data_IF_222389518532
#
_entry.id   IF_222389518532
#
_cell.length_a   1.000
_cell.length_b   1.000
_cell.length_c   1.000
_cell.angle_alpha   90.00
_cell.angle_beta   90.00
_cell.angle_gamma   90.00
#
_symmetry.space_group_name_H-M   'P 1'
#
loop_
_entity.id
_entity.type
_entity.pdbx_description
1 polymer ?
#
# COMPACT_ATOMS: atom_id res chain seq x y z
N UNK A 1 35.67 5.41 28.64
CA UNK A 1 34.73 4.83 27.67
C UNK A 1 34.12 3.56 27.77
N UNK A 2 32.89 3.67 27.50
CA UNK A 2 31.94 2.48 28.53
C UNK A 2 30.67 3.07 26.99
N UNK A 3 30.73 1.75 26.78
CA UNK A 3 29.18 1.25 25.48
C UNK A 3 28.06 1.98 25.92
N UNK A 4 27.49 2.99 25.08
CA UNK A 4 26.47 3.64 24.77
C UNK A 4 25.33 2.27 24.66
N UNK A 5 24.41 1.32 25.02
CA UNK A 5 23.38 0.72 24.71
C UNK A 5 22.87 1.01 23.34
N UNK A 6 22.78 -0.16 22.46
CA UNK A 6 21.48 0.45 21.27
C UNK A 6 20.63 0.42 21.77
N UNK A 7 19.73 1.06 21.63
CA UNK A 7 18.45 0.54 21.68
C UNK A 7 17.78 0.62 21.23
N UNK A 8 17.39 -0.90 21.06
CA UNK A 8 16.10 -1.40 21.00
C UNK A 8 14.98 -0.88 21.56
N UNK A 9 14.21 -0.33 20.59
CA UNK A 9 12.80 0.03 20.72
C UNK A 9 12.24 0.89 19.82
N UNK A 10 12.22 0.65 18.40
CA UNK A 10 11.43 1.40 17.82
C UNK A 10 10.56 0.77 17.32
N UNK A 11 9.35 0.49 18.08
CA UNK A 11 7.93 -0.03 17.53
C UNK A 11 7.70 0.00 16.14
N UNK A 12 7.49 -0.80 14.78
CA UNK A 12 7.53 -0.51 13.97
C UNK A 12 5.92 0.37 13.98
N UNK A 13 5.57 1.43 13.52
CA UNK A 13 4.28 1.71 13.44
C UNK A 13 3.59 1.42 12.28
N UNK A 14 3.30 -0.04 11.89
CA UNK A 14 2.52 -0.54 11.43
C UNK A 14 1.30 0.33 10.30
N UNK A 15 1.36 0.11 9.23
CA UNK A 15 0.47 1.11 8.40
C UNK A 15 -0.68 0.58 8.50
N UNK A 16 -1.93 0.85 8.89
CA UNK A 16 -3.27 0.48 8.66
C UNK A 16 -3.69 1.19 7.81
N UNK A 17 -4.14 -0.29 6.48
CA UNK A 17 -4.27 -0.05 5.05
C UNK A 17 -6.16 -0.23 4.99
N UNK A 18 -6.67 0.95 4.51
CA UNK A 18 -8.34 1.23 4.46
C UNK A 18 -8.80 1.46 3.19
N UNK A 19 -9.50 0.41 2.63
CA UNK A 19 -10.30 0.43 1.06
C UNK A 19 -11.73 1.53 1.30
N UNK A 20 -11.64 2.12 0.48
CA UNK A 20 -13.03 2.73 0.48
C UNK A 20 -13.50 2.87 -0.96
N UNK A 21 -14.74 2.75 -1.77
CA UNK A 21 -15.42 3.03 -2.67
C UNK A 21 -16.94 3.21 -2.70
N UNK A 22 -17.53 3.35 -3.84
CA UNK A 22 -18.97 3.52 -4.23
C UNK A 22 -18.82 4.12 -5.13
N UNK A 23 -20.50 4.75 -5.25
CA UNK A 23 -20.71 5.78 -6.81
C UNK A 23 -19.93 6.97 -6.94
N UNK A 24 -19.60 7.72 -5.76
CA UNK A 24 -19.12 8.66 -5.38
C UNK A 24 -17.48 8.67 -4.84
N UNK A 25 -17.25 7.51 -5.09
CA UNK A 25 -15.30 6.87 -4.57
C UNK A 25 -14.42 8.15 -5.13
N UNK A 26 -14.29 8.36 -6.51
CA UNK A 26 -13.58 9.15 -6.65
C UNK A 26 -13.82 11.39 -6.05
N UNK A 27 -15.34 11.49 -6.08
CA UNK A 27 -15.66 12.69 -5.60
C UNK A 27 -14.67 12.42 -4.09
N UNK A 28 -15.08 11.69 -3.08
CA UNK A 28 -14.81 11.21 -1.68
C UNK A 28 -13.05 11.49 -1.84
N UNK A 29 -12.49 11.13 -2.99
CA UNK A 29 -11.11 10.76 -3.15
C UNK A 29 -10.56 12.45 -3.05
N UNK A 30 -11.01 12.62 -3.77
CA UNK A 30 -10.57 14.22 -4.18
C UNK A 30 -10.99 14.96 -2.97
N UNK A 31 -12.41 15.32 -2.49
CA UNK A 31 -12.67 15.87 -1.25
C UNK A 31 -12.06 15.18 0.06
N UNK A 32 -11.16 13.99 0.55
CA UNK A 32 -10.27 13.68 1.57
C UNK A 32 -8.82 14.36 1.23
N UNK A 33 -8.59 14.54 -0.36
CA UNK A 33 -6.77 14.26 -0.37
C UNK A 33 -6.77 15.37 -1.06
N UNK A 34 -6.04 15.69 -2.71
CA UNK A 34 -6.06 16.44 -3.93
C UNK A 34 -6.87 16.04 -4.59
N UNK A 35 -7.33 17.05 -5.36
CA UNK A 35 -7.77 17.09 -7.11
C UNK A 35 -6.49 16.21 -7.95
N UNK A 36 -5.64 16.26 -7.49
CA UNK A 36 -4.31 15.40 -8.39
C UNK A 36 -4.73 13.90 -8.43
N UNK A 37 -5.78 13.76 -7.53
CA UNK A 37 -6.20 11.94 -7.51
C UNK A 37 -7.25 12.04 -8.46
N UNK A 38 -7.44 12.48 -9.30
CA UNK A 38 -8.91 12.57 -10.12
C UNK A 38 -7.70 12.03 -11.80
N UNK A 39 -6.43 12.97 -11.73
CA UNK A 39 -5.52 12.33 -12.60
C UNK A 39 -4.88 10.90 -12.14
N UNK A 40 -4.78 10.35 -10.84
CA UNK A 40 -4.42 9.08 -11.42
C UNK A 40 -4.54 8.04 -11.75
N UNK A 41 -3.92 7.42 -12.47
CA UNK A 41 -4.64 5.94 -13.13
C UNK A 41 -4.86 5.05 -12.10
N UNK A 42 -5.58 3.51 -12.68
CA UNK A 42 -5.41 2.65 -12.06
C UNK A 42 -4.17 2.25 -11.62
N UNK A 43 -4.09 1.68 -10.52
CA UNK A 43 -2.76 1.22 -9.96
C UNK A 43 -1.58 2.09 -9.81
N UNK A 44 -1.88 3.62 -10.22
CA UNK A 44 -1.03 4.45 -9.30
C UNK A 44 -1.62 4.64 -8.19
N UNK A 45 -0.53 5.49 -7.03
CA UNK A 45 -1.13 6.09 -6.22
C UNK A 45 -0.33 7.33 -5.97
N UNK A 46 -0.60 8.04 -4.93
CA UNK A 46 -0.47 9.87 -5.06
C UNK A 46 0.21 9.79 -3.16
N UNK A 47 1.28 10.39 -3.53
CA UNK A 47 1.58 10.92 -2.05
C UNK A 47 0.85 11.98 -1.39
N UNK A 48 -0.06 12.17 -0.38
CA UNK A 48 -0.62 13.14 0.36
C UNK A 48 -0.57 13.14 1.88
N UNK A 49 -1.59 13.97 2.42
CA UNK A 49 -1.89 14.01 3.73
C UNK A 49 -3.26 13.74 4.27
N UNK A 50 -3.56 13.20 5.00
CA UNK A 50 -4.92 12.85 5.81
C UNK A 50 -4.85 13.03 6.94
N UNK A 51 -5.44 14.24 7.95
CA UNK A 51 -5.36 15.16 9.19
C UNK A 51 -4.35 15.42 9.56
N UNK A 52 -3.43 15.98 8.47
CA UNK A 52 -2.03 16.89 8.85
C UNK A 52 -1.13 15.43 8.67
N UNK A 53 -1.14 14.18 9.09
CA UNK A 53 0.04 13.30 8.63
C UNK A 53 0.38 13.09 7.16
N UNK A 54 1.24 12.50 6.37
CA UNK A 54 1.73 12.14 5.11
C UNK A 54 0.89 10.48 4.96
N UNK A 55 0.95 10.54 4.16
CA UNK A 55 -0.05 9.00 3.61
C UNK A 55 0.19 9.29 2.33
N UNK A 56 -0.19 7.65 1.54
CA UNK A 56 0.04 7.48 0.76
C UNK A 56 -1.67 6.52 0.09
N UNK A 57 -2.38 7.55 -1.38
CA UNK A 57 -3.51 6.85 -1.78
C UNK A 57 -3.13 6.09 -3.35
N UNK A 58 -3.82 5.25 -3.05
CA UNK A 58 -3.56 3.98 -4.34
C UNK A 58 -5.19 4.21 -5.10
N UNK A 59 -5.23 4.50 -6.23
CA UNK A 59 -6.32 4.35 -7.07
C UNK A 59 -6.18 2.70 -7.65
N UNK A 60 -7.19 2.23 -7.03
CA UNK A 60 -7.35 0.28 -7.42
C UNK A 60 -8.36 0.45 -9.00
N UNK A 61 -9.24 1.19 -8.95
CA UNK A 61 -10.30 1.26 -9.91
C UNK A 61 -10.93 2.73 -10.16
N UNK A 62 -11.56 3.16 -11.12
CA UNK A 62 -12.43 4.01 -11.24
C UNK A 62 -12.75 4.76 -10.03
N UNK A 63 -13.41 4.04 -9.17
CA UNK A 63 -14.01 4.74 -7.77
C UNK A 63 -13.88 3.65 -6.65
N UNK A 64 -12.87 3.49 -6.71
CA UNK A 64 -12.13 2.05 -5.91
C UNK A 64 -10.76 2.67 -5.26
N UNK A 65 -10.50 2.80 -4.09
CA UNK A 65 -9.09 3.71 -3.50
C UNK A 65 -8.70 2.76 -2.83
N UNK A 66 -7.37 3.09 -1.90
CA UNK A 66 -7.00 2.03 -0.68
C UNK A 66 -5.96 3.28 -0.16
N UNK A 67 -5.76 3.57 0.91
CA UNK A 67 -5.01 4.34 1.61
C UNK A 67 -4.06 3.74 2.93
N UNK A 68 -2.99 4.30 2.72
CA UNK A 68 -2.47 3.73 4.04
C UNK A 68 -2.13 4.82 5.20
N UNK A 69 -2.26 4.53 6.16
CA UNK A 69 -2.31 5.48 7.28
C UNK A 69 -1.59 5.01 8.42
N UNK A 70 -0.89 5.85 8.48
CA UNK A 70 0.42 5.44 9.82
C UNK A 70 -0.54 5.20 11.45
N UNK A 71 -1.83 5.49 11.69
CA UNK A 71 -2.34 5.40 12.81
C UNK A 71 -3.77 5.17 12.35
N UNK A 72 -4.09 4.67 13.24
CA UNK A 72 -5.93 4.05 13.13
C UNK A 72 -6.39 5.27 13.65
N UNK A 73 -6.31 6.46 12.59
CA UNK A 73 -7.28 6.99 12.47
C UNK A 73 -8.62 6.80 12.04
N UNK A 74 -9.60 7.60 12.55
CA UNK A 74 -11.03 7.67 12.46
C UNK A 74 -11.47 7.76 11.15
N UNK A 75 -10.61 6.59 9.67
CA UNK A 75 -10.79 7.32 8.49
C UNK A 75 -12.62 7.29 7.97
N UNK A 76 -13.10 6.32 8.48
CA UNK A 76 -14.50 5.75 8.34
C UNK A 76 -15.10 7.00 8.97
N UNK A 77 -15.13 7.65 9.74
CA UNK A 77 -15.70 9.20 10.19
C UNK A 77 -15.81 10.06 9.24
N UNK A 78 -14.31 10.31 8.77
CA UNK A 78 -14.25 11.41 7.89
C UNK A 78 -14.95 11.27 6.18
N UNK A 79 -14.90 9.52 6.14
CA UNK A 79 -15.82 9.29 4.61
C UNK A 79 -17.41 9.61 5.53
N UNK A 80 -17.86 9.29 6.51
CA UNK A 80 -19.47 9.18 6.74
C UNK A 80 -19.41 10.93 6.45
N UNK A 81 -18.79 11.60 6.84
CA UNK A 81 -18.75 13.30 6.94
C UNK A 81 -18.95 13.94 5.86
N UNK A 82 -19.11 13.14 4.98
CA UNK A 82 -18.57 13.64 3.36
C UNK A 82 -20.15 13.33 2.57
N UNK A 83 -20.87 12.74 3.77
CA UNK A 83 -22.06 12.68 2.83
C UNK A 83 -22.61 11.50 1.52
N UNK A 84 -21.33 11.33 1.15
CA UNK A 84 -21.23 10.72 -0.55
C UNK A 84 -22.36 8.94 -0.36
N UNK A 85 -21.93 8.75 -1.50
CA UNK A 85 -22.69 7.07 -1.69
C UNK A 85 -21.64 6.29 -1.09
N UNK A 86 -20.74 6.31 -0.71
CA UNK A 86 -19.51 5.62 -0.49
C UNK A 86 -19.21 5.03 0.87
N UNK A 87 -18.96 3.34 0.67
CA UNK A 87 -18.05 2.54 2.30
C UNK A 87 -16.33 2.78 2.19
N UNK A 88 -16.59 2.51 3.27
CA UNK A 88 -14.81 2.39 4.12
C UNK A 88 -14.52 1.06 5.06
N UNK A 89 -13.67 0.28 4.80
CA UNK A 89 -13.33 -0.61 5.87
C UNK A 89 -11.52 -0.64 6.08
N UNK A 90 -11.78 -1.24 7.34
CA UNK A 90 -10.19 -2.41 6.75
C UNK A 90 -9.45 -2.67 5.81
N UNK A 91 -8.30 -2.48 4.53
CA UNK A 91 -8.01 -3.66 4.52
C UNK A 91 -8.20 -5.01 4.47
N UNK A 92 -8.73 -6.10 3.84
CA UNK A 92 -8.66 -7.53 4.76
C UNK A 92 -7.33 -7.91 4.21
N UNK A 93 -6.36 -7.16 3.39
CA UNK A 93 -5.37 -8.42 2.98
C UNK A 93 -4.24 -8.38 3.92
N UNK A 94 -3.63 -9.38 3.96
CA UNK A 94 -2.23 -9.25 4.72
C UNK A 94 -1.44 -8.57 4.29
N UNK A 95 -0.43 -7.97 4.60
CA UNK A 95 0.11 -6.65 4.55
C UNK A 95 1.63 -7.18 4.87
N UNK A 96 2.23 -7.59 4.47
CA UNK A 96 3.83 -8.37 4.05
C UNK A 96 4.77 -7.09 3.75
N UNK A 97 5.24 -5.84 4.86
CA UNK A 97 6.31 -5.49 4.79
C UNK A 97 7.88 -6.11 3.77
N UNK A 98 7.66 -6.02 2.72
CA UNK A 98 9.52 -6.47 1.90
C UNK A 98 10.64 -4.91 2.25
N UNK A 99 12.04 -5.34 3.37
CA UNK A 99 12.91 -4.47 2.23
C UNK A 99 12.95 -4.24 1.25
N UNK A 100 12.71 -2.72 1.10
CA UNK A 100 11.97 -2.30 -0.12
C UNK A 100 13.47 -2.67 -1.12
N UNK A 101 14.91 -2.44 -1.20
CA UNK A 101 16.05 -3.12 -1.96
C UNK A 101 15.96 -4.28 -2.54
N UNK A 102 15.53 -5.14 -1.36
CA UNK A 102 15.84 -6.94 -1.39
C UNK A 102 14.68 -7.22 -2.32
N UNK A 103 13.43 -6.83 -1.95
CA UNK A 103 11.79 -6.76 -2.57
C UNK A 103 11.99 -6.06 -4.12
N UNK A 104 13.14 -4.92 -4.75
CA UNK A 104 12.60 -4.77 -5.89
C UNK A 104 13.73 -5.35 -6.96
N UNK A 105 14.64 -6.15 -6.20
CA UNK A 105 15.33 -7.41 -6.76
C UNK A 105 14.89 -8.54 -6.94
N UNK A 106 14.43 -9.26 -5.68
CA UNK A 106 14.11 -10.67 -5.94
C UNK A 106 12.23 -10.22 -6.50
N UNK A 107 11.66 -9.33 -6.41
CA UNK A 107 10.20 -9.56 -6.71
C UNK A 107 9.98 -9.96 -8.91
N UNK A 108 10.79 -9.35 -9.56
CA UNK A 108 10.99 -9.58 -11.24
C UNK A 108 11.22 -11.28 -11.15
N UNK A 109 12.15 -11.54 -10.06
CA UNK A 109 12.49 -12.84 -10.50
C UNK A 109 11.77 -14.38 -9.98
N UNK A 110 10.59 -13.92 -9.08
CA UNK A 110 9.57 -14.73 -8.38
C UNK A 110 8.38 -14.58 -8.75
N UNK A 111 8.05 -13.38 -9.42
CA UNK A 111 6.58 -13.10 -9.75
C UNK A 111 6.38 -13.09 -11.30
N UNK A 112 5.24 -13.43 -12.07
CA UNK A 112 4.75 -12.88 -12.73
C UNK A 112 3.63 -11.88 -13.01
N UNK A 113 3.17 -10.77 -13.99
CA UNK A 113 1.94 -9.81 -14.18
C UNK A 113 1.69 -10.33 -15.38
N UNK A 114 0.72 -9.90 -15.32
CA UNK A 114 -0.47 -9.52 -16.54
C UNK A 114 -0.07 -8.39 -17.67
N UNK A 115 -0.30 -8.75 -18.83
CA UNK A 115 0.56 -7.81 -19.81
C UNK A 115 0.08 -6.67 -19.55
N UNK A 116 0.53 -5.24 -19.61
CA UNK A 116 0.48 -4.03 -19.39
C UNK A 116 1.28 -3.85 -17.94
N UNK A 117 1.55 -4.65 -17.19
CA UNK A 117 2.55 -4.21 -15.74
C UNK A 117 3.53 -4.51 -16.20
N UNK A 118 4.65 -3.94 -15.10
CA UNK A 118 6.15 -4.51 -15.27
C UNK A 118 6.88 -4.18 -13.94
N UNK A 119 7.41 -5.07 -13.62
CA UNK A 119 8.33 -4.96 -12.28
C UNK A 119 9.83 -4.67 -12.32
N UNK A 120 10.05 -4.53 -13.92
CA UNK A 120 11.36 -3.64 -14.13
C UNK A 120 10.97 -2.62 -15.37
N UNK A 121 11.39 -1.50 -14.78
CA UNK A 121 11.66 -0.79 -13.82
C UNK A 121 10.09 -0.73 -12.65
N UNK A 122 10.24 -1.06 -11.48
CA UNK A 122 8.81 -0.38 -10.47
C UNK A 122 8.94 0.06 -9.85
N UNK A 123 8.96 1.40 -10.46
CA UNK A 123 8.80 3.04 -10.00
C UNK A 123 8.00 3.09 -8.42
N UNK A 124 8.35 3.99 -7.52
CA UNK A 124 7.78 4.33 -6.48
C UNK A 124 6.46 4.89 -6.99
N UNK A 125 5.03 4.89 -5.72
CA UNK A 125 3.98 5.27 -6.40
C UNK A 125 3.49 4.73 -7.30
N UNK A 126 3.79 3.20 -7.02
CA UNK A 126 2.75 2.07 -8.02
C UNK A 126 2.87 1.12 -7.44
N UNK A 127 1.48 0.23 -7.69
CA UNK A 127 0.81 -1.02 -7.58
C UNK A 127 0.85 -1.99 -8.71
N UNK A 128 1.02 -3.16 -8.53
CA UNK A 128 1.36 -4.42 -9.77
C UNK A 128 0.71 -5.50 -8.89
N UNK A 129 -0.58 -5.41 -9.27
CA UNK A 129 -1.00 -6.89 -9.38
C UNK A 129 -0.14 -7.78 -10.01
N UNK A 130 0.08 -8.89 -9.35
CA UNK A 130 1.14 -10.02 -9.94
C UNK A 130 0.72 -11.23 -9.14
N UNK A 131 1.42 -12.86 -9.82
CA UNK A 131 1.80 -14.63 -9.21
C UNK A 131 2.90 -14.59 -8.72
N UNK A 132 2.91 -14.99 -7.55
CA UNK A 132 4.30 -15.63 -6.99
C UNK A 132 3.77 -17.12 -6.46
N UNK A 133 3.89 -17.84 -7.46
CA UNK A 133 3.64 -19.46 -7.17
C UNK A 133 2.22 -19.58 -7.06
N UNK A 134 1.54 -18.99 -8.10
CA UNK A 134 0.19 -19.00 -8.62
C UNK A 134 -0.89 -18.35 -7.59
N UNK A 135 -0.01 -17.68 -6.57
CA UNK A 135 -0.70 -16.85 -5.54
C UNK A 135 -0.90 -15.93 -5.90
N UNK A 136 -1.91 -15.11 -6.37
CA UNK A 136 -2.42 -13.53 -6.28
C UNK A 136 -1.72 -12.60 -5.10
N UNK A 137 -0.50 -11.68 -5.91
CA UNK A 137 -0.05 -11.02 -4.68
C UNK A 137 -0.78 -9.67 -5.15
N UNK A 138 -1.14 -8.25 -4.59
CA UNK A 138 -0.58 -6.74 -5.15
C UNK A 138 0.90 -6.23 -4.41
N UNK A 139 1.72 -6.02 -5.46
CA UNK A 139 2.99 -5.33 -4.90
C UNK A 139 2.71 -3.93 -4.91
N UNK A 140 2.69 -3.19 -4.12
CA UNK A 140 2.91 -1.58 -4.00
C UNK A 140 4.10 -0.69 -3.13
N UNK A 141 4.61 -0.22 -4.37
CA UNK A 141 5.80 1.00 -4.10
C UNK A 141 5.50 1.74 -4.02
N UNK A 142 5.50 2.14 -2.70
CA UNK A 142 4.90 4.04 -2.19
C UNK A 142 5.92 4.61 -1.34
N UNK A 143 5.15 5.68 -0.85
CA UNK A 143 6.23 6.10 0.37
C UNK A 143 5.51 6.29 1.53
N UNK A 144 6.17 5.82 2.72
CA UNK A 144 5.70 5.93 4.03
C UNK A 144 6.62 6.41 4.84
N UNK A 145 5.86 7.56 5.74
CA UNK A 145 6.56 8.59 6.18
C UNK A 145 7.95 9.10 5.19
N UNK A 146 7.45 9.19 4.65
CA UNK A 146 8.49 10.02 3.47
C UNK A 146 9.74 9.12 2.51
N UNK A 147 9.56 7.42 3.04
CA UNK A 147 10.26 6.54 3.14
C UNK A 147 9.97 5.35 1.77
N UNK A 148 10.27 5.48 0.56
CA UNK A 148 10.34 4.09 0.00
C UNK A 148 9.77 2.94 0.89
N UNK A 149 8.66 2.47 0.63
CA UNK A 149 8.09 1.11 1.01
C UNK A 149 8.01 0.14 0.08
N UNK A 150 8.34 -0.98 0.06
CA UNK A 150 7.17 -2.09 -0.85
C UNK A 150 6.93 -3.22 -0.04
N UNK A 151 5.50 -2.83 -0.20
CA UNK A 151 4.59 -3.70 0.58
C UNK A 151 3.75 -4.66 0.30
N UNK A 152 3.49 -5.96 -0.09
CA UNK A 152 2.81 -6.47 -1.03
C UNK A 152 1.61 -7.39 0.11
N UNK A 153 0.48 -7.44 -0.35
CA UNK A 153 -0.89 -7.55 -0.23
C UNK A 153 -1.06 -9.24 -0.56
N UNK A 154 -1.53 -10.06 0.50
CA UNK A 154 -2.20 -11.00 -0.14
C UNK A 154 -3.03 -12.07 0.87
N UNK A 155 -3.81 -13.06 0.63
CA UNK A 155 -4.58 -12.93 1.21
C UNK A 155 -4.09 -14.03 2.84
N UNK A 156 -4.82 -13.91 3.66
CA UNK A 156 -4.44 -14.23 5.01
C UNK A 156 -3.80 -15.68 4.99
N UNK A 157 -4.08 -16.89 4.24
CA UNK A 157 -4.04 -18.46 3.88
C UNK A 157 -2.87 -17.93 3.42
N UNK A 158 -2.38 -17.28 2.48
CA UNK A 158 -1.06 -17.37 1.83
C UNK A 158 0.26 -16.90 1.99
N UNK A 159 -0.04 -16.11 3.03
CA UNK A 159 1.22 -14.99 3.86
C UNK A 159 2.36 -15.68 4.16
N UNK A 160 2.40 -17.03 4.54
CA UNK A 160 3.34 -17.38 5.09
C UNK A 160 4.54 -17.69 3.94
N UNK A 161 3.66 -18.43 2.83
CA UNK A 161 3.92 -18.99 1.44
C UNK A 161 4.85 -17.75 0.89
N UNK A 162 4.33 -16.71 0.81
CA UNK A 162 5.00 -15.42 0.21
C UNK A 162 5.90 -14.90 1.02
N UNK A 163 6.05 -15.10 2.65
CA UNK A 163 6.86 -14.46 3.04
C UNK A 163 8.74 -15.76 2.79
N UNK A 164 8.03 -16.74 2.65
CA UNK A 164 8.93 -17.92 2.29
C UNK A 164 9.99 -17.10 0.76
N UNK A 165 9.20 -17.19 0.15
CA UNK A 165 9.35 -16.61 -1.26
C UNK A 165 10.78 -15.26 -1.22
N UNK A 166 10.42 -14.69 -0.34
CA UNK A 166 11.49 -13.07 -0.24
C UNK A 166 12.55 -13.81 0.74
N UNK A 167 12.49 -15.12 1.50
CA UNK A 167 13.32 -15.61 2.70
C UNK A 167 14.86 -16.25 2.12
N UNK A 168 14.50 -16.13 0.81
CA UNK A 168 15.66 -17.53 -0.24
C UNK A 168 16.06 -16.81 -1.21
N UNK A 169 17.34 -16.12 -0.42
CA UNK A 169 18.79 -15.18 -1.18
C UNK A 169 20.04 -14.87 0.32
N UNK A 170 20.54 -16.16 -0.16
CA UNK A 170 22.02 -15.91 0.35
C UNK A 170 22.69 -16.41 -0.92
#
# INVERSE_FOLDING_TARGET
MSEGAMSEGAMSAEDVLWDFAGADGLQAAIALFTPAISHTAPFQSLSATFNRRPCSVLRLCENNFRVALSEQLAFDEAIAALNLKVWSKPCPAVNLIVPTELGLKRLPEIATTKPLYTLTPFPCDRAVPAHIDAITVLAWHHLWQEQPRLTIQTAAANANKIRQAFSIAE
#
